data_IF_618585947805
#
_entry.id   IF_618585947805
#
_cell.length_a   1.000
_cell.length_b   1.000
_cell.length_c   1.000
_cell.angle_alpha   90.00
_cell.angle_beta   90.00
_cell.angle_gamma   90.00
#
_symmetry.space_group_name_H-M   'P 1'
#
loop_
_entity.id
_entity.type
_entity.pdbx_description
1 polymer ?
2 non-polymer ?
3 non-polymer ?
4 non-polymer ?
5 water ?
#
# COMPACT_ATOMS: atom_id res chain seq x y z
N UNK A 7 -17.96 30.78 1.41
CA UNK A 7 -17.27 29.48 1.46
C UNK A 7 -16.71 29.02 0.06
N UNK A 8 -17.36 28.03 -0.60
CA UNK A 8 -17.00 27.47 -1.93
C UNK A 8 -18.12 26.55 -2.46
N UNK A 9 -18.08 26.21 -3.78
CA UNK A 9 -19.04 25.29 -4.42
C UNK A 9 -18.32 24.19 -5.21
N UNK A 10 -19.01 23.06 -5.46
CA UNK A 10 -18.48 21.95 -6.25
C UNK A 10 -18.72 22.29 -7.73
N UNK A 11 -17.84 21.83 -8.66
CA UNK A 11 -18.08 22.12 -10.08
C UNK A 11 -19.35 21.49 -10.63
N UNK A 12 -20.02 22.20 -11.53
CA UNK A 12 -21.27 21.81 -12.18
C UNK A 12 -21.23 20.38 -12.72
N UNK A 13 -20.11 20.00 -13.37
CA UNK A 13 -19.88 18.68 -13.98
C UNK A 13 -19.93 17.52 -12.98
N UNK A 14 -19.42 17.75 -11.76
CA UNK A 14 -19.42 16.77 -10.66
C UNK A 14 -20.86 16.65 -10.19
N UNK A 15 -21.46 17.80 -9.81
CA UNK A 15 -22.84 17.95 -9.32
C UNK A 15 -23.84 17.33 -10.27
N UNK A 16 -23.54 17.36 -11.58
CA UNK A 16 -24.38 16.77 -12.62
C UNK A 16 -24.54 15.27 -12.45
N UNK A 17 -23.45 14.57 -12.05
CA UNK A 17 -23.37 13.12 -11.86
C UNK A 17 -23.46 12.61 -10.43
N UNK A 18 -23.05 13.42 -9.44
CA UNK A 18 -23.00 13.02 -8.03
C UNK A 18 -23.73 13.97 -7.08
N UNK A 19 -24.23 13.41 -5.94
CA UNK A 19 -24.85 14.13 -4.82
C UNK A 19 -23.83 14.02 -3.69
N UNK A 20 -23.13 15.13 -3.37
CA UNK A 20 -22.11 15.16 -2.31
C UNK A 20 -22.69 15.07 -0.90
N UNK A 21 -21.91 14.46 0.01
CA UNK A 21 -22.30 14.23 1.41
C UNK A 21 -21.11 14.44 2.38
N UNK A 22 -21.23 13.89 3.62
CA UNK A 22 -20.30 13.97 4.76
C UNK A 22 -18.85 13.57 4.45
N UNK A 23 -17.91 14.06 5.30
CA UNK A 23 -16.47 13.79 5.21
C UNK A 23 -16.14 12.31 5.52
N UNK A 24 -15.33 11.68 4.64
CA UNK A 24 -14.85 10.28 4.68
C UNK A 24 -16.00 9.26 4.58
N UNK A 31 -8.22 15.36 1.30
CA UNK A 31 -9.63 15.56 1.67
C UNK A 31 -10.56 14.54 0.98
N UNK A 32 -11.32 13.71 1.77
CA UNK A 32 -12.21 12.65 1.24
C UNK A 32 -13.66 12.84 1.70
N UNK A 33 -14.61 12.86 0.76
CA UNK A 33 -16.05 12.99 1.04
C UNK A 33 -16.86 11.85 0.46
N UNK A 34 -17.99 11.52 1.11
CA UNK A 34 -18.93 10.52 0.65
C UNK A 34 -19.82 11.20 -0.41
N UNK A 35 -20.19 10.48 -1.46
CA UNK A 35 -21.07 11.00 -2.48
C UNK A 35 -21.95 9.86 -3.01
N UNK A 36 -23.01 10.21 -3.75
CA UNK A 36 -23.88 9.20 -4.34
C UNK A 36 -23.92 9.38 -5.83
N UNK A 37 -23.65 8.32 -6.60
CA UNK A 37 -23.77 8.41 -8.05
C UNK A 37 -25.26 8.46 -8.35
N UNK A 38 -25.70 9.51 -9.06
CA UNK A 38 -27.10 9.76 -9.42
C UNK A 38 -27.72 8.63 -10.25
N UNK A 39 -26.92 8.06 -11.18
CA UNK A 39 -27.33 6.99 -12.09
C UNK A 39 -27.67 5.68 -11.37
N UNK A 40 -26.90 5.33 -10.34
CA UNK A 40 -27.01 4.06 -9.64
C UNK A 40 -27.53 4.13 -8.20
N UNK A 41 -27.50 5.32 -7.58
CA UNK A 41 -27.87 5.57 -6.18
C UNK A 41 -26.95 4.79 -5.26
N UNK A 42 -25.72 4.55 -5.74
CA UNK A 42 -24.67 3.81 -5.04
C UNK A 42 -23.69 4.76 -4.42
N UNK A 43 -23.15 4.38 -3.26
CA UNK A 43 -22.19 5.18 -2.52
C UNK A 43 -20.81 5.13 -3.20
N UNK A 44 -20.15 6.28 -3.27
CA UNK A 44 -18.80 6.43 -3.84
C UNK A 44 -17.97 7.30 -2.88
N UNK A 45 -16.67 7.40 -3.11
CA UNK A 45 -15.82 8.27 -2.31
C UNK A 45 -15.18 9.30 -3.24
N UNK A 46 -15.23 10.58 -2.87
CA UNK A 46 -14.64 11.63 -3.69
C UNK A 46 -13.44 12.31 -3.01
N UNK A 47 -12.21 12.03 -3.54
CA UNK A 47 -10.95 12.62 -3.07
C UNK A 47 -10.71 13.98 -3.75
N UNK A 48 -10.71 15.05 -2.93
CA UNK A 48 -10.47 16.44 -3.35
C UNK A 48 -9.00 16.82 -3.08
N UNK A 49 -8.27 17.17 -4.16
CA UNK A 49 -6.87 17.59 -4.13
C UNK A 49 -6.80 19.06 -4.58
N UNK A 50 -6.12 19.92 -3.78
CA UNK A 50 -5.94 21.36 -4.06
C UNK A 50 -5.03 21.61 -5.27
N UNK A 51 -5.46 22.54 -6.16
CA UNK A 51 -4.71 22.90 -7.38
C UNK A 51 -3.61 23.91 -7.07
N UNK A 67 1.33 15.95 -11.78
CA UNK A 67 1.55 14.82 -10.86
C UNK A 67 0.26 14.01 -10.63
N UNK A 68 -0.89 14.71 -10.41
CA UNK A 68 -2.20 14.09 -10.19
C UNK A 68 -2.64 13.36 -11.46
N UNK A 69 -2.32 13.93 -12.65
CA UNK A 69 -2.62 13.34 -13.96
C UNK A 69 -1.87 12.02 -14.16
N UNK A 70 -0.63 11.93 -13.66
CA UNK A 70 0.19 10.72 -13.71
C UNK A 70 -0.43 9.64 -12.82
N UNK A 71 -0.87 10.04 -11.61
CA UNK A 71 -1.54 9.19 -10.63
C UNK A 71 -2.84 8.59 -11.24
N UNK A 72 -3.61 9.40 -12.00
CA UNK A 72 -4.83 8.99 -12.71
C UNK A 72 -4.47 7.96 -13.77
N UNK A 73 -3.41 8.26 -14.57
CA UNK A 73 -2.90 7.40 -15.64
C UNK A 73 -2.46 6.06 -15.07
N UNK A 74 -1.73 6.08 -13.93
CA UNK A 74 -1.29 4.90 -13.19
C UNK A 74 -2.52 4.08 -12.75
N UNK A 75 -3.45 4.70 -11.99
CA UNK A 75 -4.66 4.06 -11.49
C UNK A 75 -5.57 3.44 -12.55
N UNK A 76 -5.75 4.11 -13.70
CA UNK A 76 -6.60 3.63 -14.81
C UNK A 76 -6.02 2.36 -15.46
N UNK A 77 -4.69 2.24 -15.50
CA UNK A 77 -3.98 1.11 -16.10
C UNK A 77 -3.92 -0.14 -15.22
N UNK A 78 -3.90 0.03 -13.87
CA UNK A 78 -3.79 -1.09 -12.93
C UNK A 78 -5.15 -1.74 -12.65
N UNK A 79 -5.18 -3.07 -12.66
CA UNK A 79 -6.40 -3.83 -12.39
C UNK A 79 -6.11 -5.01 -11.46
N UNK A 80 -6.24 -4.77 -10.13
CA UNK A 80 -6.02 -5.77 -9.09
C UNK A 80 -7.06 -5.61 -7.97
N UNK A 81 -7.55 -6.70 -7.33
CA UNK A 81 -8.56 -6.52 -6.26
C UNK A 81 -8.07 -5.80 -5.01
N UNK A 82 -6.74 -5.72 -4.82
CA UNK A 82 -6.13 -5.07 -3.64
C UNK A 82 -5.50 -3.72 -3.94
N UNK A 83 -5.85 -3.15 -5.11
CA UNK A 83 -5.47 -1.80 -5.52
C UNK A 83 -6.77 -1.01 -5.85
N UNK A 84 -6.94 0.18 -5.24
CA UNK A 84 -8.09 1.09 -5.44
C UNK A 84 -8.34 1.44 -6.92
N UNK A 85 -9.62 1.41 -7.33
CA UNK A 85 -10.02 1.73 -8.70
C UNK A 85 -10.62 3.12 -8.77
N UNK A 86 -10.20 3.87 -9.77
CA UNK A 86 -10.71 5.20 -10.06
C UNK A 86 -11.95 4.97 -10.93
N UNK A 87 -13.06 5.60 -10.52
CA UNK A 87 -14.38 5.49 -11.16
C UNK A 87 -14.64 6.67 -12.09
N UNK A 88 -14.07 7.85 -11.77
CA UNK A 88 -14.25 9.09 -12.52
C UNK A 88 -13.27 10.17 -12.05
N UNK A 89 -13.02 11.18 -12.90
CA UNK A 89 -12.09 12.26 -12.57
C UNK A 89 -12.59 13.62 -13.10
N UNK A 90 -12.39 14.68 -12.29
CA UNK A 90 -12.78 16.05 -12.62
C UNK A 90 -11.61 17.02 -12.37
N UNK A 91 -11.21 17.74 -13.43
CA UNK A 91 -10.13 18.72 -13.38
C UNK A 91 -10.75 20.12 -13.53
N UNK A 92 -11.08 20.74 -12.37
CA UNK A 92 -11.69 22.07 -12.26
C UNK A 92 -10.81 23.00 -11.40
N UNK A 93 -11.41 23.74 -10.43
CA UNK A 93 -10.72 24.66 -9.51
C UNK A 93 -9.79 23.87 -8.58
N UNK A 94 -10.13 22.59 -8.39
CA UNK A 94 -9.42 21.57 -7.63
C UNK A 94 -9.54 20.27 -8.41
N UNK A 95 -8.84 19.23 -7.98
CA UNK A 95 -8.94 17.93 -8.61
C UNK A 95 -9.92 17.09 -7.82
N UNK A 96 -10.90 16.47 -8.51
CA UNK A 96 -11.88 15.60 -7.87
C UNK A 96 -11.69 14.21 -8.44
N UNK A 97 -11.39 13.25 -7.55
CA UNK A 97 -11.17 11.85 -7.92
C UNK A 97 -12.25 10.98 -7.29
N UNK A 98 -13.05 10.32 -8.13
CA UNK A 98 -14.13 9.43 -7.69
C UNK A 98 -13.55 8.01 -7.59
N UNK A 99 -13.62 7.44 -6.39
CA UNK A 99 -13.09 6.12 -6.07
C UNK A 99 -14.16 5.24 -5.47
N UNK A 100 -13.93 3.92 -5.46
CA UNK A 100 -14.84 2.98 -4.83
C UNK A 100 -14.79 3.21 -3.31
N UNK A 101 -15.95 3.30 -2.66
CA UNK A 101 -16.03 3.54 -1.22
C UNK A 101 -15.57 2.33 -0.44
N UNK A 102 -14.80 2.57 0.64
CA UNK A 102 -14.24 1.55 1.53
C UNK A 102 -14.83 1.80 2.90
N UNK A 103 -15.84 1.01 3.23
CA UNK A 103 -16.59 1.15 4.48
C UNK A 103 -15.82 0.91 5.78
N UNK A 104 -14.70 0.19 5.72
CA UNK A 104 -13.87 -0.11 6.89
C UNK A 104 -12.90 1.01 7.26
N UNK A 105 -12.68 1.91 6.32
CA UNK A 105 -11.79 3.05 6.52
C UNK A 105 -10.34 2.65 6.44
N UNK A 106 -9.50 3.41 7.14
CA UNK A 106 -8.06 3.24 7.18
C UNK A 106 -7.62 2.14 8.14
N UNK A 107 -6.49 1.47 7.80
CA UNK A 107 -5.88 0.45 8.65
C UNK A 107 -5.28 1.16 9.88
N UNK A 108 -4.89 2.44 9.70
CA UNK A 108 -4.34 3.31 10.76
C UNK A 108 -5.25 3.32 12.00
N UNK A 109 -6.56 3.46 11.78
CA UNK A 109 -7.59 3.52 12.82
C UNK A 109 -7.66 2.24 13.66
N UNK A 110 -7.22 1.09 13.09
CA UNK A 110 -7.18 -0.22 13.75
C UNK A 110 -5.89 -0.45 14.55
N UNK A 111 -4.83 0.33 14.29
CA UNK A 111 -3.52 0.17 14.95
C UNK A 111 -3.08 1.34 15.86
N UNK A 112 -3.78 2.49 15.78
CA UNK A 112 -3.48 3.70 16.54
C UNK A 112 -3.62 3.53 18.06
N UNK A 113 -2.65 4.10 18.78
CA UNK A 113 -2.59 4.08 20.23
C UNK A 113 -2.46 2.70 20.85
N UNK A 114 -1.34 2.01 20.53
CA UNK A 114 -1.00 0.67 21.02
C UNK A 114 -2.03 -0.47 20.79
N UNK A 115 -3.06 -0.20 19.94
CA UNK A 115 -4.06 -1.19 19.56
C UNK A 115 -3.39 -2.19 18.63
N UNK A 116 -3.64 -3.48 18.86
CA UNK A 116 -3.03 -4.53 18.03
C UNK A 116 -4.03 -5.53 17.51
N UNK A 117 -3.81 -5.98 16.27
CA UNK A 117 -4.64 -6.96 15.58
C UNK A 117 -4.20 -8.36 15.98
N UNK A 118 -5.15 -9.32 16.02
CA UNK A 118 -4.80 -10.72 16.30
C UNK A 118 -4.01 -11.26 15.11
N UNK A 119 -2.92 -12.00 15.38
CA UNK A 119 -2.01 -12.54 14.36
C UNK A 119 -2.64 -12.95 13.02
N UNK A 120 -3.76 -13.70 13.06
CA UNK A 120 -4.47 -14.19 11.89
C UNK A 120 -4.98 -13.08 10.97
N UNK A 121 -5.41 -11.96 11.57
CA UNK A 121 -5.91 -10.77 10.88
C UNK A 121 -4.74 -10.05 10.22
N UNK A 122 -3.56 -9.99 10.90
CA UNK A 122 -2.32 -9.39 10.37
C UNK A 122 -1.94 -10.13 9.11
N UNK A 123 -2.06 -11.48 9.13
CA UNK A 123 -1.73 -12.37 8.02
C UNK A 123 -2.64 -12.11 6.84
N UNK A 124 -3.95 -12.20 7.04
CA UNK A 124 -4.93 -11.96 5.99
C UNK A 124 -4.72 -10.60 5.27
N UNK A 125 -4.48 -9.54 6.05
CA UNK A 125 -4.25 -8.17 5.54
C UNK A 125 -2.90 -8.06 4.83
N UNK A 126 -1.82 -8.58 5.47
CA UNK A 126 -0.47 -8.53 4.96
C UNK A 126 -0.31 -9.28 3.67
N UNK A 127 -0.94 -10.47 3.59
CA UNK A 127 -0.95 -11.31 2.39
C UNK A 127 -1.43 -10.51 1.20
N UNK A 128 -2.55 -9.77 1.39
CA UNK A 128 -3.14 -8.91 0.36
C UNK A 128 -2.25 -7.72 -0.02
N UNK A 129 -1.55 -7.13 0.99
CA UNK A 129 -0.60 -6.01 0.79
C UNK A 129 0.55 -6.54 -0.05
N UNK A 130 0.99 -7.80 0.19
CA UNK A 130 2.05 -8.45 -0.57
C UNK A 130 1.64 -8.71 -2.02
N UNK A 131 0.42 -9.23 -2.24
CA UNK A 131 -0.11 -9.48 -3.59
C UNK A 131 -0.24 -8.17 -4.37
N UNK A 132 -0.77 -7.09 -3.70
CA UNK A 132 -0.94 -5.78 -4.28
C UNK A 132 0.39 -5.17 -4.70
N UNK A 133 1.39 -5.17 -3.79
CA UNK A 133 2.74 -4.66 -4.04
C UNK A 133 3.51 -5.51 -5.06
N UNK A 134 3.28 -6.83 -5.08
CA UNK A 134 3.92 -7.70 -6.07
C UNK A 134 3.40 -7.34 -7.47
N UNK A 135 2.07 -7.11 -7.60
CA UNK A 135 1.39 -6.71 -8.83
C UNK A 135 1.97 -5.40 -9.35
N UNK A 136 2.14 -4.41 -8.43
CA UNK A 136 2.71 -3.10 -8.74
C UNK A 136 4.11 -3.25 -9.35
N UNK A 137 5.01 -4.00 -8.68
CA UNK A 137 6.41 -4.23 -9.11
C UNK A 137 6.48 -4.96 -10.45
N UNK A 138 5.64 -6.01 -10.63
CA UNK A 138 5.50 -6.75 -11.89
C UNK A 138 5.16 -5.80 -13.05
N UNK A 139 4.32 -4.79 -12.78
CA UNK A 139 3.85 -3.75 -13.69
C UNK A 139 4.71 -2.49 -13.77
N UNK A 140 5.88 -2.49 -13.13
CA UNK A 140 6.84 -1.39 -13.15
C UNK A 140 6.50 -0.14 -12.35
N UNK A 141 5.69 -0.29 -11.28
CA UNK A 141 5.31 0.81 -10.39
C UNK A 141 5.84 0.55 -8.98
N UNK A 142 6.40 1.60 -8.36
CA UNK A 142 6.86 1.65 -6.98
C UNK A 142 5.93 2.67 -6.29
N UNK A 143 5.26 2.28 -5.21
CA UNK A 143 4.32 3.14 -4.49
C UNK A 143 5.04 4.30 -3.79
N UNK A 144 6.10 4.00 -3.00
CA UNK A 144 6.95 4.97 -2.29
C UNK A 144 6.34 5.59 -1.03
N UNK A 145 5.06 5.37 -0.78
CA UNK A 145 4.41 5.93 0.39
C UNK A 145 3.48 4.92 1.09
N UNK A 146 3.95 3.67 1.30
CA UNK A 146 3.14 2.67 1.99
C UNK A 146 3.16 2.92 3.51
N UNK A 147 1.96 3.09 4.11
CA UNK A 147 1.72 3.38 5.54
C UNK A 147 0.33 2.82 5.88
N UNK A 148 -0.01 2.59 7.18
CA UNK A 148 -1.37 2.16 7.51
C UNK A 148 -2.47 3.15 7.03
N UNK A 149 -2.16 4.47 6.93
CA UNK A 149 -3.07 5.54 6.46
C UNK A 149 -3.50 5.36 4.99
N UNK A 150 -2.67 4.65 4.18
CA UNK A 150 -2.88 4.38 2.74
C UNK A 150 -3.35 2.95 2.43
N UNK A 151 -3.77 2.22 3.48
CA UNK A 151 -4.32 0.86 3.38
C UNK A 151 -5.77 0.97 3.88
N UNK A 152 -6.73 0.68 2.97
CA UNK A 152 -8.16 0.79 3.27
C UNK A 152 -8.79 -0.57 3.39
N UNK A 153 -9.73 -0.70 4.36
CA UNK A 153 -10.47 -1.96 4.60
C UNK A 153 -11.87 -1.86 3.97
N UNK A 154 -12.28 -2.90 3.23
CA UNK A 154 -13.56 -2.90 2.53
C UNK A 154 -14.83 -2.92 3.40
N UNK A 155 -14.76 -3.46 4.62
CA UNK A 155 -15.92 -3.50 5.52
C UNK A 155 -15.57 -3.26 6.98
N UNK A 156 -16.60 -3.01 7.82
CA UNK A 156 -16.43 -2.80 9.26
C UNK A 156 -16.15 -4.14 9.99
N UNK A 157 -16.06 -5.25 9.21
CA UNK A 157 -15.74 -6.60 9.70
C UNK A 157 -14.23 -6.83 9.67
N UNK A 158 -13.72 -7.66 10.59
CA UNK A 158 -12.32 -8.04 10.78
C UNK A 158 -11.76 -8.76 9.55
N UNK A 159 -12.49 -9.74 9.02
CA UNK A 159 -12.10 -10.47 7.82
C UNK A 159 -12.70 -9.72 6.66
N UNK A 160 -11.86 -8.99 5.91
CA UNK A 160 -12.29 -8.18 4.77
C UNK A 160 -11.20 -8.02 3.74
N UNK A 161 -11.57 -7.50 2.56
CA UNK A 161 -10.62 -7.23 1.52
C UNK A 161 -9.95 -5.91 1.80
N UNK A 162 -8.64 -5.82 1.60
CA UNK A 162 -7.94 -4.55 1.77
C UNK A 162 -7.60 -3.98 0.40
N UNK A 163 -7.38 -2.66 0.33
CA UNK A 163 -6.99 -2.00 -0.91
C UNK A 163 -5.98 -0.92 -0.60
N UNK A 164 -4.92 -0.86 -1.42
CA UNK A 164 -3.83 0.10 -1.36
C UNK A 164 -4.32 1.35 -2.08
N UNK A 165 -4.08 2.53 -1.50
CA UNK A 165 -4.47 3.82 -2.05
C UNK A 165 -3.29 4.84 -1.98
N UNK A 166 -3.52 6.11 -2.43
CA UNK A 166 -2.56 7.24 -2.40
C UNK A 166 -1.30 6.97 -3.23
N UNK A 167 -1.47 6.99 -4.56
CA UNK A 167 -0.41 6.77 -5.54
C UNK A 167 0.31 8.06 -5.98
N UNK A 168 0.10 9.15 -5.22
CA UNK A 168 0.68 10.46 -5.45
C UNK A 168 2.19 10.52 -5.52
N UNK A 169 2.87 9.70 -4.68
CA UNK A 169 4.35 9.62 -4.61
C UNK A 169 4.88 8.48 -5.46
N UNK A 170 4.00 7.76 -6.17
CA UNK A 170 4.47 6.63 -6.95
C UNK A 170 5.37 6.99 -8.13
N UNK A 171 6.29 6.09 -8.48
CA UNK A 171 7.24 6.29 -9.59
C UNK A 171 7.06 5.18 -10.61
N UNK A 172 7.38 5.47 -11.89
CA UNK A 172 7.30 4.50 -12.98
C UNK A 172 8.72 4.10 -13.41
N UNK A 173 9.03 2.80 -13.37
CA UNK A 173 10.34 2.22 -13.72
C UNK A 173 10.73 2.40 -15.18
N UNK A 176 15.72 3.62 -18.64
CA UNK A 176 16.48 4.46 -17.72
C UNK A 176 17.69 5.14 -18.38
N UNK A 177 18.08 6.33 -17.83
CA UNK A 177 19.23 7.13 -18.27
C UNK A 177 20.55 6.38 -18.11
N UNK A 178 20.68 5.54 -17.07
CA UNK A 178 21.89 4.75 -16.81
C UNK A 178 22.14 3.71 -17.91
N UNK A 179 21.09 2.97 -18.32
CA UNK A 179 21.17 1.97 -19.38
C UNK A 179 21.68 2.59 -20.69
N UNK A 180 21.13 3.78 -21.06
CA UNK A 180 21.52 4.52 -22.27
C UNK A 180 22.99 4.96 -22.22
N UNK A 181 23.47 5.37 -21.02
CA UNK A 181 24.85 5.80 -20.75
C UNK A 181 25.80 4.60 -20.88
N UNK A 182 25.38 3.41 -20.38
CA UNK A 182 26.20 2.20 -20.42
C UNK A 182 26.41 1.62 -21.82
N UNK A 183 25.65 2.10 -22.82
CA UNK A 183 25.80 1.64 -24.21
C UNK A 183 27.09 2.15 -24.88
N UNK A 184 27.50 3.37 -24.52
CA UNK A 184 28.73 3.97 -25.03
C UNK A 184 29.98 3.63 -24.25
N UNK A 185 31.14 4.10 -24.75
CA UNK A 185 32.45 3.93 -24.09
C UNK A 185 32.52 4.94 -22.95
N UNK A 186 32.90 4.51 -21.73
CA UNK A 186 32.91 5.43 -20.59
C UNK A 186 34.16 6.30 -20.46
N UNK A 187 34.82 6.61 -21.58
CA UNK A 187 36.02 7.45 -21.60
C UNK A 187 35.81 8.69 -20.71
N UNK A 188 34.67 9.39 -20.90
CA UNK A 188 34.32 10.62 -20.19
C UNK A 188 33.35 10.39 -19.03
N UNK A 189 33.00 9.14 -18.73
CA UNK A 189 32.06 8.83 -17.66
C UNK A 189 32.61 8.86 -16.22
N UNK A 190 32.01 9.74 -15.37
CA UNK A 190 32.32 9.96 -13.94
C UNK A 190 32.27 8.66 -13.13
N UNK A 191 33.20 8.47 -12.16
CA UNK A 191 33.21 7.23 -11.36
C UNK A 191 31.98 6.93 -10.52
N UNK A 192 31.29 7.96 -9.99
CA UNK A 192 30.10 7.73 -9.18
C UNK A 192 28.99 7.07 -9.97
N UNK A 193 28.97 7.28 -11.30
CA UNK A 193 27.96 6.71 -12.20
C UNK A 193 28.23 5.21 -12.32
N UNK A 194 29.49 4.84 -12.55
CA UNK A 194 29.90 3.45 -12.64
C UNK A 194 29.68 2.73 -11.31
N UNK A 195 29.90 3.43 -10.18
CA UNK A 195 29.67 2.91 -8.81
C UNK A 195 28.18 2.63 -8.59
N UNK A 196 27.29 3.50 -9.04
CA UNK A 196 25.84 3.33 -8.89
C UNK A 196 25.24 2.13 -9.65
N UNK A 197 25.99 1.53 -10.59
CA UNK A 197 25.56 0.37 -11.38
C UNK A 197 25.30 -0.84 -10.44
N UNK A 198 26.04 -0.91 -9.34
CA UNK A 198 25.91 -1.96 -8.33
C UNK A 198 24.53 -2.03 -7.68
N UNK A 199 23.96 -0.86 -7.33
CA UNK A 199 22.66 -0.75 -6.66
C UNK A 199 21.46 -0.58 -7.62
N UNK A 200 21.67 0.04 -8.79
CA UNK A 200 20.62 0.33 -9.77
C UNK A 200 19.55 -0.75 -9.94
N UNK A 201 18.30 -0.31 -10.06
CA UNK A 201 17.18 -1.21 -10.25
C UNK A 201 16.72 -1.93 -9.00
N UNK A 202 16.97 -1.36 -7.81
CA UNK A 202 16.53 -1.87 -6.50
C UNK A 202 15.67 -0.84 -5.73
N UNK A 203 15.11 0.15 -6.45
CA UNK A 203 14.28 1.19 -5.83
C UNK A 203 13.02 0.59 -5.22
N UNK A 204 12.46 -0.47 -5.86
CA UNK A 204 11.30 -1.22 -5.42
C UNK A 204 11.47 -1.75 -4.01
N UNK A 205 12.73 -2.03 -3.59
CA UNK A 205 13.00 -2.54 -2.24
C UNK A 205 12.56 -1.56 -1.11
N UNK A 206 12.29 -0.27 -1.43
CA UNK A 206 11.80 0.70 -0.44
C UNK A 206 10.39 0.32 0.04
N UNK A 207 9.55 -0.24 -0.89
CA UNK A 207 8.19 -0.70 -0.64
C UNK A 207 8.19 -1.89 0.31
N UNK A 208 9.22 -2.75 0.20
CA UNK A 208 9.39 -3.91 1.07
C UNK A 208 9.85 -3.53 2.44
N UNK A 209 10.58 -2.41 2.57
CA UNK A 209 10.97 -1.93 3.88
C UNK A 209 9.70 -1.47 4.60
N UNK A 210 8.88 -0.58 3.96
CA UNK A 210 7.62 -0.02 4.44
C UNK A 210 6.67 -1.08 4.91
N UNK A 211 6.54 -2.16 4.12
CA UNK A 211 5.69 -3.31 4.43
C UNK A 211 6.21 -3.99 5.69
N UNK A 212 7.53 -4.02 5.83
CA UNK A 212 8.22 -4.57 7.01
C UNK A 212 7.78 -3.84 8.26
N UNK A 213 7.82 -2.48 8.22
CA UNK A 213 7.39 -1.54 9.27
C UNK A 213 5.87 -1.71 9.55
N UNK A 214 5.04 -1.80 8.47
CA UNK A 214 3.59 -1.97 8.62
C UNK A 214 3.29 -3.27 9.37
N UNK A 215 3.97 -4.38 8.99
CA UNK A 215 3.81 -5.67 9.65
C UNK A 215 4.22 -5.62 11.14
N UNK A 216 5.30 -4.90 11.48
CA UNK A 216 5.79 -4.72 12.85
C UNK A 216 4.71 -4.00 13.70
N UNK A 217 4.15 -2.90 13.16
CA UNK A 217 3.11 -2.12 13.83
C UNK A 217 1.86 -2.97 14.07
N UNK A 218 1.34 -3.62 13.03
CA UNK A 218 0.17 -4.47 13.13
C UNK A 218 0.27 -5.56 14.19
N UNK A 219 1.40 -6.29 14.22
CA UNK A 219 1.68 -7.38 15.16
C UNK A 219 1.88 -6.93 16.60
N UNK A 220 2.58 -5.80 16.82
CA UNK A 220 2.96 -5.28 18.15
C UNK A 220 2.11 -4.13 18.76
N UNK A 221 1.51 -3.31 17.89
CA UNK A 221 0.74 -2.13 18.28
C UNK A 221 1.64 -0.92 18.46
N UNK A 222 2.97 -1.10 18.33
CA UNK A 222 3.97 -0.05 18.49
C UNK A 222 4.96 0.05 17.30
N UNK A 223 5.48 1.26 16.98
CA UNK A 223 6.43 1.40 15.85
C UNK A 223 7.85 0.86 16.12
N UNK A 224 8.52 0.30 15.08
CA UNK A 224 9.89 -0.22 15.31
C UNK A 224 10.94 0.85 15.52
N UNK A 225 10.73 2.04 14.92
CA UNK A 225 11.66 3.16 15.00
C UNK A 225 10.89 4.40 15.45
N UNK A 226 11.25 4.98 16.60
CA UNK A 226 10.58 6.18 17.14
C UNK A 226 11.47 7.02 18.03
N UNK A 227 11.01 8.24 18.35
CA UNK A 227 11.77 9.12 19.23
C UNK A 227 11.24 9.06 20.67
N UNK A 228 10.23 8.18 20.93
CA UNK A 228 9.65 7.95 22.27
C UNK A 228 10.60 7.07 23.09
N UNK A 229 11.00 7.59 24.27
CA UNK A 229 11.89 6.97 25.26
C UNK A 229 13.19 6.36 24.65
N UNK A 230 13.95 7.20 23.92
CA UNK A 230 15.20 6.83 23.25
C UNK A 230 16.15 8.03 23.13
N UNK A 231 17.48 7.76 23.15
CA UNK A 231 18.54 8.76 23.00
C UNK A 231 19.06 8.75 21.55
N UNK A 232 18.93 7.60 20.89
CA UNK A 232 19.36 7.40 19.51
C UNK A 232 18.39 8.12 18.56
N UNK A 233 18.94 8.88 17.57
CA UNK A 233 18.13 9.64 16.60
C UNK A 233 17.42 8.68 15.66
N UNK A 234 16.20 9.06 15.24
CA UNK A 234 15.37 8.29 14.30
C UNK A 234 16.19 7.90 13.05
N UNK A 235 17.00 8.83 12.51
CA UNK A 235 17.89 8.57 11.37
C UNK A 235 18.84 7.41 11.69
N UNK A 236 19.49 7.45 12.88
CA UNK A 236 20.45 6.43 13.32
C UNK A 236 19.83 5.07 13.56
N UNK A 237 18.62 5.01 14.14
CA UNK A 237 17.92 3.73 14.35
C UNK A 237 17.64 3.07 12.99
N UNK A 238 17.17 3.85 11.99
CA UNK A 238 16.83 3.31 10.66
C UNK A 238 18.07 2.85 9.89
N UNK A 239 19.11 3.69 9.80
CA UNK A 239 20.33 3.31 9.07
C UNK A 239 21.02 2.10 9.68
N UNK A 240 21.05 2.01 11.02
CA UNK A 240 21.63 0.84 11.70
C UNK A 240 20.72 -0.40 11.60
N UNK A 241 19.42 -0.17 11.37
CA UNK A 241 18.40 -1.22 11.31
C UNK A 241 18.09 -1.81 12.66
N UNK A 242 18.43 -1.08 13.75
CA UNK A 242 18.22 -1.52 15.13
C UNK A 242 16.84 -1.12 15.64
N UNK A 243 15.84 -1.96 15.34
CA UNK A 243 14.45 -1.75 15.76
C UNK A 243 14.30 -1.98 17.25
N UNK A 244 13.34 -1.26 17.85
CA UNK A 244 13.04 -1.38 19.26
C UNK A 244 12.30 -2.69 19.50
N UNK A 245 12.96 -3.65 20.17
CA UNK A 245 12.34 -4.95 20.46
C UNK A 245 11.92 -5.06 21.94
N UNK A 246 10.60 -5.12 22.20
CA UNK A 246 10.05 -5.24 23.56
C UNK A 246 9.59 -6.70 23.73
N UNK A 247 10.39 -7.56 24.41
CA UNK A 247 10.02 -8.98 24.55
C UNK A 247 8.59 -9.28 25.00
N UNK A 248 8.11 -8.58 26.05
CA UNK A 248 6.76 -8.72 26.64
C UNK A 248 5.65 -8.62 25.59
N UNK A 249 5.80 -7.68 24.65
CA UNK A 249 4.83 -7.45 23.58
C UNK A 249 4.89 -8.58 22.53
N UNK A 250 6.12 -8.93 22.09
CA UNK A 250 6.39 -9.93 21.06
C UNK A 250 6.27 -11.40 21.45
N UNK A 251 6.18 -11.70 22.77
CA UNK A 251 6.03 -13.06 23.29
C UNK A 251 4.67 -13.64 22.86
N UNK A 252 3.67 -12.73 22.70
CA UNK A 252 2.30 -13.01 22.27
C UNK A 252 2.25 -13.34 20.77
N UNK A 253 3.27 -12.91 20.01
CA UNK A 253 3.38 -13.12 18.56
C UNK A 253 4.28 -14.33 18.27
N UNK A 254 3.94 -15.11 17.23
CA UNK A 254 4.70 -16.28 16.76
C UNK A 254 6.10 -15.91 16.27
N UNK A 255 7.02 -16.88 16.31
CA UNK A 255 8.40 -16.73 15.85
C UNK A 255 8.48 -16.63 14.31
N UNK A 256 7.51 -17.24 13.57
CA UNK A 256 7.42 -17.18 12.10
C UNK A 256 7.15 -15.76 11.60
N UNK A 257 6.16 -15.07 12.22
CA UNK A 257 5.81 -13.69 11.90
C UNK A 257 7.01 -12.79 12.13
N UNK A 258 7.67 -12.89 13.30
CA UNK A 258 8.86 -12.11 13.66
C UNK A 258 10.02 -12.34 12.70
N UNK A 259 10.20 -13.59 12.21
CA UNK A 259 11.24 -13.95 11.23
C UNK A 259 11.01 -13.20 9.91
N UNK A 260 9.74 -13.10 9.45
CA UNK A 260 9.40 -12.34 8.23
C UNK A 260 9.73 -10.84 8.36
N UNK A 261 9.40 -10.25 9.55
CA UNK A 261 9.65 -8.84 9.89
C UNK A 261 11.15 -8.61 9.74
N UNK A 262 11.96 -9.43 10.46
CA UNK A 262 13.43 -9.43 10.44
C UNK A 262 13.99 -9.48 9.01
N UNK A 263 13.39 -10.28 8.11
CA UNK A 263 13.83 -10.40 6.72
C UNK A 263 13.47 -9.22 5.82
N UNK A 264 12.43 -8.46 6.20
CA UNK A 264 12.00 -7.26 5.47
C UNK A 264 12.73 -6.02 6.00
N UNK A 265 13.04 -6.02 7.31
CA UNK A 265 13.76 -4.90 7.94
C UNK A 265 15.30 -5.07 7.90
N UNK A 266 15.81 -5.41 6.71
CA UNK A 266 17.22 -5.60 6.35
C UNK A 266 17.68 -4.30 5.68
N UNK A 267 18.75 -3.69 6.24
CA UNK A 267 19.38 -2.43 5.80
C UNK A 267 19.84 -2.45 4.32
N UNK A 268 20.50 -3.54 3.87
CA UNK A 268 20.97 -3.70 2.49
C UNK A 268 19.78 -4.01 1.56
N UNK A 269 19.40 -3.07 0.66
CA UNK A 269 18.23 -3.32 -0.23
C UNK A 269 18.39 -4.50 -1.18
N UNK A 270 19.64 -4.93 -1.45
CA UNK A 270 19.94 -6.04 -2.34
C UNK A 270 19.76 -7.38 -1.64
N UNK A 271 19.83 -7.38 -0.30
CA UNK A 271 19.66 -8.54 0.57
C UNK A 271 18.20 -8.64 1.09
N UNK A 272 17.50 -7.49 1.25
CA UNK A 272 16.10 -7.40 1.69
C UNK A 272 15.18 -8.34 0.91
N UNK A 273 14.17 -8.91 1.59
CA UNK A 273 13.18 -9.80 1.00
C UNK A 273 12.35 -9.05 0.00
N UNK A 274 12.03 -9.72 -1.11
CA UNK A 274 11.16 -9.16 -2.14
C UNK A 274 9.75 -9.62 -1.76
N UNK A 275 8.73 -9.15 -2.47
CA UNK A 275 7.34 -9.57 -2.26
C UNK A 275 7.20 -11.07 -2.50
N UNK A 276 7.90 -11.62 -3.53
CA UNK A 276 7.93 -13.06 -3.89
C UNK A 276 8.52 -13.91 -2.76
N UNK A 277 9.64 -13.44 -2.19
CA UNK A 277 10.31 -14.14 -1.08
C UNK A 277 9.42 -14.15 0.17
N UNK A 278 8.76 -12.99 0.45
CA UNK A 278 7.82 -12.83 1.57
C UNK A 278 6.63 -13.80 1.37
N UNK A 279 6.07 -13.84 0.14
CA UNK A 279 4.96 -14.72 -0.22
C UNK A 279 5.26 -16.21 -0.11
N UNK A 280 6.57 -16.60 -0.23
CA UNK A 280 7.07 -17.99 -0.11
C UNK A 280 7.44 -18.34 1.34
N UNK A 281 7.57 -17.32 2.22
CA UNK A 281 7.91 -17.48 3.64
C UNK A 281 6.95 -18.43 4.38
N UNK A 282 7.46 -19.28 5.32
CA UNK A 282 6.57 -20.17 6.08
C UNK A 282 5.35 -19.51 6.72
N UNK A 283 5.46 -18.23 7.14
CA UNK A 283 4.38 -17.52 7.80
C UNK A 283 3.15 -17.37 6.92
N UNK A 284 3.36 -17.27 5.60
CA UNK A 284 2.24 -17.12 4.67
C UNK A 284 1.79 -18.43 4.03
N UNK A 285 2.48 -19.54 4.36
CA UNK A 285 2.12 -20.87 3.89
C UNK A 285 0.99 -21.37 4.81
N UNK A 286 -0.19 -20.72 4.70
CA UNK A 286 -1.40 -20.92 5.50
C UNK A 286 -2.63 -21.07 4.58
N UNK A 287 -3.06 -22.33 4.36
CA UNK A 287 -4.17 -22.66 3.49
C UNK A 287 -5.55 -22.18 3.95
N UNK A 288 -5.68 -21.92 5.26
CA UNK A 288 -6.87 -21.38 5.90
C UNK A 288 -7.06 -19.91 5.54
N UNK A 289 -5.99 -19.09 5.74
CA UNK A 289 -5.98 -17.66 5.44
C UNK A 289 -6.21 -17.43 3.94
N UNK A 290 -5.53 -18.22 3.07
CA UNK A 290 -5.69 -18.14 1.61
C UNK A 290 -7.13 -18.41 1.15
N UNK A 291 -7.82 -19.36 1.83
CA UNK A 291 -9.21 -19.72 1.58
C UNK A 291 -10.15 -18.56 1.96
N UNK A 292 -9.97 -17.98 3.17
CA UNK A 292 -10.76 -16.84 3.66
C UNK A 292 -10.66 -15.64 2.70
N UNK A 293 -9.48 -15.41 2.10
CA UNK A 293 -9.27 -14.34 1.12
C UNK A 293 -10.05 -14.63 -0.17
N UNK A 294 -9.89 -15.86 -0.74
CA UNK A 294 -10.60 -16.30 -1.95
C UNK A 294 -12.11 -16.22 -1.79
N UNK A 295 -12.61 -16.46 -0.54
CA UNK A 295 -14.02 -16.37 -0.16
C UNK A 295 -14.51 -14.93 -0.24
N UNK A 296 -13.71 -13.96 0.30
CA UNK A 296 -14.01 -12.53 0.29
C UNK A 296 -14.05 -12.00 -1.14
N UNK A 297 -13.16 -12.56 -2.01
CA UNK A 297 -13.08 -12.26 -3.43
C UNK A 297 -14.37 -12.68 -4.12
N UNK A 298 -14.76 -13.97 -3.97
CA UNK A 298 -16.00 -14.54 -4.53
C UNK A 298 -17.22 -13.72 -4.12
N UNK A 299 -17.29 -13.32 -2.83
CA UNK A 299 -18.39 -12.51 -2.28
C UNK A 299 -18.46 -11.12 -2.91
N UNK A 300 -17.29 -10.46 -3.13
CA UNK A 300 -17.21 -9.15 -3.78
C UNK A 300 -17.59 -9.27 -5.28
N UNK A 301 -17.02 -10.28 -5.97
CA UNK A 301 -17.22 -10.54 -7.39
C UNK A 301 -18.63 -11.02 -7.80
N UNK A 302 -19.43 -11.52 -6.83
CA UNK A 302 -20.80 -12.03 -7.01
C UNK A 302 -21.77 -11.03 -7.65
N UNK A 303 -21.56 -9.72 -7.37
CA UNK A 303 -22.38 -8.62 -7.88
C UNK A 303 -22.14 -8.35 -9.36
N UNK A 304 -20.86 -8.43 -9.80
CA UNK A 304 -20.37 -8.16 -11.15
C UNK A 304 -20.43 -9.35 -12.12
N UNK A 305 -20.44 -10.59 -11.59
CA UNK A 305 -20.41 -11.87 -12.34
C UNK A 305 -21.42 -12.06 -13.49
N UNK A 306 -20.88 -12.06 -14.74
CA UNK A 306 -21.61 -12.27 -15.99
C UNK A 306 -21.68 -13.80 -16.20
N UNK A 307 -22.80 -14.39 -16.71
CA UNK A 307 -22.82 -15.86 -16.94
C UNK A 307 -21.72 -16.31 -17.89
N UNK A 308 -21.26 -17.55 -17.73
CA UNK A 308 -20.15 -17.98 -18.59
C UNK A 308 -20.38 -19.23 -19.42
N UNK A 309 -19.55 -19.40 -20.46
CA UNK A 309 -19.60 -20.53 -21.38
C UNK A 309 -19.07 -21.76 -20.62
N UNK A 310 -19.90 -22.83 -20.54
CA UNK A 310 -19.58 -24.06 -19.82
C UNK A 310 -18.64 -24.98 -20.62
X LIG B 1 21.97 -5.49 7.07
X LIG B 1 21.67 -5.24 5.69
X LIG B 1 20.73 -6.04 7.82
X LIG B 1 20.06 -4.98 8.50
X LIG C 1 -14.64 5.05 5.39
X LIG C 1 -13.91 5.79 6.05
X LIG C 1 -14.03 6.05 7.37
X LIG C 1 -15.05 5.49 8.31
X LIG C 1 -14.81 6.15 9.65
X LIG C 1 -16.47 5.81 7.82
X LIG C 1 -14.88 3.99 8.45
X LIG C 1 -12.85 6.50 5.51
X LIG C 1 -12.34 6.48 4.19
X LIG C 1 -11.25 7.32 3.93
X LIG C 1 -10.70 7.42 2.68
X LIG C 1 -11.25 6.67 1.61
X LIG C 1 -12.34 5.81 1.87
X LIG C 1 -12.88 5.73 3.16
X LIG C 1 -10.69 6.76 0.36
X LIG C 1 -11.21 5.97 -0.57
X LIG C 1 -12.27 5.11 -0.32
X LIG C 1 -12.85 5.01 0.87
X LIG D 1 -5.85 8.40 -3.73
X LIG D 1 -5.45 9.64 -4.27
X LIG D 1 -5.86 7.34 -4.85
X LIG D 1 -4.60 7.30 -5.48
X LIG E 1 -22.75 24.60 -1.92
X LIG E 1 -23.43 24.50 -0.66
X LIG E 1 -22.34 23.19 -2.45
X LIG E 1 -21.90 23.25 -3.81
X LIG F 1 13.72 -1.13 -9.56
X LIG F 1 14.14 0.10 -9.42
X LIG F 1 13.58 -1.54 -10.70
X LIG F 1 13.53 -1.79 -8.57
#
# INVERSE_FOLDING_TARGET
GPLGSHMSVYPKALRDEYIMSKTLGSGACGEVKLAFERKTCKKVAIKIISKRKFAIGSAREADPALNVETEIEILKKLNHPCIIKIKNFFDAEDYYIVLELMEGGELFDKVVGNKRLKEATCKLYFYQMLLAVQYLHENGIIHRDLKPENVLLSSQEEDCLIKITDFGHSKILGETSLMRTLCGTPTYLAPEVLVSVGTAGYNRAVDCWSLGVILFICLSGYPPFSEHRTQVSLKDQITSGKYNFIPEVWAEVSEKALDLVKKLLVVDPKARFTTEEALRHPWLQDEDMKRKFQDLLSEENESTALPQVLAQPSTSRKRPREGEAEGAE
EDO C1 O1 C2 O2
Z0O O C N3 C9 C12 C11 C10 N C1 C8 C7 C6 C3 C2 N2 C5 C4 N1
EDO C1 O1 C2 O2
EDO C1 O1 C2 O2
NO3 N O1 O2 O3
#
